data_IF_968145061309
#
_entry.id   IF_968145061309
#
_cell.length_a   1.000
_cell.length_b   1.000
_cell.length_c   1.000
_cell.angle_alpha   90.00
_cell.angle_beta   90.00
_cell.angle_gamma   90.00
#
_symmetry.space_group_name_H-M   'P 1'
#
loop_
_entity.id
_entity.type
_entity.pdbx_description
1 polymer ?
#
# COMPACT_ATOMS: atom_id res chain seq x y z
N UNK A 1 8.66 -12.35 -3.57
CA UNK A 1 8.69 -11.24 -2.88
C UNK A 1 6.85 -11.18 -2.44
N UNK A 2 6.44 -11.01 -1.25
CA UNK A 2 4.42 -10.97 -1.30
C UNK A 2 4.51 -9.42 -0.90
N UNK A 3 3.87 -8.90 -1.92
CA UNK A 3 3.79 -7.40 -1.75
C UNK A 3 2.16 -7.32 -1.71
N UNK A 4 1.28 -6.14 -2.02
CA UNK A 4 0.02 -6.32 -1.57
C UNK A 4 -0.56 -5.02 -1.92
N UNK A 5 -1.69 -5.44 -2.71
CA UNK A 5 -2.63 -4.00 -3.53
C UNK A 5 -3.95 -3.82 -2.50
N UNK A 6 -4.06 -2.48 -2.54
CA UNK A 6 -5.33 -2.30 -1.76
C UNK A 6 -6.53 -1.71 -3.22
N UNK A 7 -7.40 -2.63 -2.84
CA UNK A 7 -8.42 -2.16 -3.99
C UNK A 7 -10.11 -2.25 -3.20
N UNK A 8 -11.60 -2.03 -4.21
CA UNK A 8 -12.63 -2.06 -3.17
C UNK A 8 -13.18 -3.67 -3.84
N UNK A 9 -13.96 -4.37 -2.78
CA UNK A 9 -15.07 -5.17 -3.66
C UNK A 9 -15.48 -5.32 -4.83
N UNK A 10 -16.10 -4.00 -5.22
CA UNK A 10 -16.89 -3.96 -6.56
C UNK A 10 -15.99 -4.43 -7.72
N UNK A 11 -14.44 -4.19 -7.59
CA UNK A 11 -13.63 -4.41 -8.67
C UNK A 11 -13.08 -5.68 -8.88
N UNK A 12 -13.39 -6.57 -7.64
CA UNK A 12 -12.74 -7.83 -7.13
C UNK A 12 -12.95 -9.25 -8.09
N UNK A 13 -14.53 -8.85 -8.45
CA UNK A 13 -14.68 -10.23 -9.86
C UNK A 13 -13.95 -9.79 -11.09
N UNK A 14 -13.87 -8.53 -11.42
CA UNK A 14 -12.84 -8.52 -12.42
C UNK A 14 -11.55 -8.47 -12.32
N UNK A 15 -11.00 -8.51 -11.64
CA UNK A 15 -9.65 -8.67 -10.66
C UNK A 15 -9.16 -9.94 -10.96
N UNK A 16 -10.19 -10.62 -10.06
CA UNK A 16 -10.08 -12.50 -10.46
C UNK A 16 -10.37 -13.39 -11.62
N UNK A 17 -11.05 -12.30 -12.50
CA UNK A 17 -11.06 -13.02 -14.33
C UNK A 17 -9.91 -12.65 -14.59
N UNK A 18 -9.74 -11.38 -14.64
CA UNK A 18 -8.91 -10.84 -15.68
C UNK A 18 -7.33 -9.65 -15.14
N UNK A 19 -7.23 -10.00 -13.73
CA UNK A 19 -6.30 -9.43 -13.55
C UNK A 19 -5.95 -8.13 -12.86
N UNK A 20 -5.07 -7.42 -12.38
CA UNK A 20 -5.10 -6.20 -12.65
C UNK A 20 -4.36 -5.64 -13.26
N UNK A 21 -4.87 -4.29 -13.86
CA UNK A 21 -4.65 -3.48 -15.15
C UNK A 21 -4.40 -2.06 -14.61
N UNK A 22 -3.24 -1.30 -14.94
CA UNK A 22 -2.87 0.05 -15.07
C UNK A 22 -4.32 0.86 -15.31
N UNK A 23 -4.68 1.88 -15.01
CA UNK A 23 -5.73 3.25 -15.35
C UNK A 23 -5.62 3.86 -16.51
N UNK A 24 -5.08 2.68 -17.48
CA UNK A 24 -4.80 3.66 -18.91
C UNK A 24 -6.13 3.91 -19.57
N UNK A 25 -7.15 3.17 -19.15
CA UNK A 25 -8.87 3.88 -20.01
C UNK A 25 -9.34 4.33 -19.16
N UNK A 26 -9.65 4.45 -18.04
CA UNK A 26 -10.63 5.00 -16.65
C UNK A 26 -10.00 6.70 -16.64
N UNK A 27 -8.00 7.10 -16.14
CA UNK A 27 -8.09 7.87 -15.74
C UNK A 27 -8.55 8.80 -14.32
N UNK A 28 -9.08 7.99 -14.25
CA UNK A 28 -9.91 8.59 -13.02
C UNK A 28 -8.91 8.30 -11.55
N UNK A 29 -8.64 9.25 -10.87
CA UNK A 29 -7.88 8.78 -9.84
C UNK A 29 -8.30 9.90 -8.46
N UNK A 30 -8.59 9.20 -7.38
CA UNK A 30 -9.05 9.54 -5.96
C UNK A 30 -8.31 10.85 -5.17
N UNK A 31 -6.90 10.53 -6.02
CA UNK A 31 -5.82 11.63 -5.19
C UNK A 31 -5.82 12.73 -5.94
N UNK A 32 -5.56 13.94 -4.70
CA UNK A 32 -5.07 15.25 -5.91
C UNK A 32 -4.03 15.26 -6.71
N UNK A 33 -3.13 14.45 -6.58
CA UNK A 33 -1.82 14.40 -6.96
C UNK A 33 -2.17 13.07 -8.11
N UNK A 34 -2.64 13.06 -8.94
CA UNK A 34 -3.21 11.86 -9.78
C UNK A 34 -1.93 10.42 -9.83
N UNK A 35 -2.33 9.58 -9.26
CA UNK A 35 -1.47 8.50 -9.64
C UNK A 35 -1.31 7.93 -10.85
N UNK A 36 -0.25 7.62 -11.51
CA UNK A 36 0.28 6.94 -12.85
C UNK A 36 -0.82 6.04 -13.23
N UNK A 37 -0.96 5.97 -14.20
CA UNK A 37 -1.91 5.42 -15.37
C UNK A 37 -1.23 4.14 -15.88
N UNK A 38 -0.46 3.99 -15.71
CA UNK A 38 0.04 3.00 -17.01
C UNK A 38 1.29 2.12 -15.86
N UNK A 39 0.45 2.20 -14.69
CA UNK A 39 1.18 1.43 -13.44
C UNK A 39 0.10 0.87 -12.35
N UNK A 40 0.62 0.22 -11.76
CA UNK A 40 -0.33 -0.63 -10.39
C UNK A 40 0.74 -0.16 -9.24
N UNK A 41 0.09 0.21 -8.15
CA UNK A 41 0.52 1.17 -7.26
C UNK A 41 0.49 -0.24 -5.99
N UNK A 42 1.79 -0.77 -5.47
CA UNK A 42 1.93 -1.95 -4.62
C UNK A 42 2.47 -1.57 -3.42
N UNK A 43 2.49 -1.78 -1.74
CA UNK A 43 2.87 -2.02 -1.31
C UNK A 43 3.10 -3.04 -0.07
N UNK A 44 4.13 -3.44 0.86
CA UNK A 44 3.59 -4.10 2.23
C UNK A 44 3.49 -3.37 3.52
N UNK A 45 3.21 -2.42 3.51
CA UNK A 45 2.37 -1.51 4.53
C UNK A 45 1.01 -0.73 4.47
N UNK A 46 1.13 -0.30 3.20
CA UNK A 46 -0.54 0.44 3.35
C UNK A 46 -1.74 0.08 2.32
N UNK A 47 -1.16 -1.24 1.81
CA UNK A 47 -2.50 -1.94 1.27
C UNK A 47 -4.12 -1.75 2.11
N UNK A 48 -4.31 -1.92 3.52
CA UNK A 48 -5.27 -1.53 4.34
C UNK A 48 -5.50 -0.24 4.09
N UNK A 49 -4.85 0.32 4.14
CA UNK A 49 -5.35 2.41 3.98
C UNK A 49 -5.64 2.31 2.54
N UNK A 50 -4.88 2.13 1.27
CA UNK A 50 -5.54 2.16 0.03
C UNK A 50 -6.83 1.22 0.15
N UNK A 51 -7.02 0.30 0.22
CA UNK A 51 -8.18 -0.50 0.22
C UNK A 51 -9.23 0.61 0.61
N UNK A 52 -9.63 0.71 1.70
CA UNK A 52 -10.10 1.59 2.96
C UNK A 52 -10.51 3.23 1.96
N UNK A 53 -9.08 3.86 0.94
CA UNK A 53 -9.45 4.60 0.40
C UNK A 53 -9.89 4.54 -1.30
N UNK A 54 -10.03 2.95 -1.66
CA UNK A 54 -10.49 2.78 -2.84
C UNK A 54 -12.52 2.40 -2.69
N UNK A 55 -12.85 2.12 -1.64
CA UNK A 55 -14.28 1.69 -1.05
C UNK A 55 -15.03 3.06 -1.37
N UNK A 56 -16.57 2.79 -1.97
CA UNK A 56 -17.45 4.09 -2.14
C UNK A 56 -18.04 4.01 -0.83
N UNK A 57 -19.16 5.05 -0.64
CA UNK A 57 -20.36 5.10 -0.04
C UNK A 57 -21.56 4.41 -0.07
N UNK A 58 -21.45 3.07 -0.76
CA UNK A 58 -21.87 1.85 -0.33
C UNK A 58 -21.71 1.43 0.84
N UNK A 59 -23.01 0.77 1.90
CA UNK A 59 -23.67 -0.24 2.69
C UNK A 59 -22.36 -1.69 2.67
N UNK A 60 -22.31 -2.18 1.15
CA UNK A 60 -21.98 -3.36 0.25
C UNK A 60 -20.62 -3.48 0.42
N UNK A 61 -19.93 -2.41 -0.23
CA UNK A 61 -19.09 -2.39 -0.87
C UNK A 61 -17.61 -2.47 0.71
N UNK A 62 -17.04 -3.28 0.55
CA UNK A 62 -15.60 -3.67 1.17
C UNK A 62 -14.36 -3.43 1.29
N UNK A 63 -14.03 -3.14 2.06
CA UNK A 63 -12.34 -2.98 1.53
C UNK A 63 -11.43 -4.33 1.09
N UNK A 64 -10.54 -4.21 0.22
CA UNK A 64 -9.71 -5.63 -0.41
C UNK A 64 -8.50 -5.36 -0.28
N UNK A 65 -7.52 -6.11 0.19
CA UNK A 65 -6.42 -6.23 0.35
C UNK A 65 -6.21 -7.73 -0.71
N UNK A 66 -5.24 -7.26 -1.88
CA UNK A 66 -5.08 -8.60 -2.47
C UNK A 66 -3.22 -9.00 -2.24
N UNK A 67 -2.86 -10.30 -2.10
CA UNK A 67 -1.70 -11.12 -1.56
C UNK A 67 -1.50 -11.12 -2.89
N UNK A 68 0.22 -10.69 -3.11
CA UNK A 68 0.53 -11.10 -4.68
C UNK A 68 1.89 -11.50 -4.33
N UNK A 69 2.23 -12.61 -5.14
CA UNK A 69 3.60 -13.04 -5.10
C UNK A 69 4.63 -12.69 -6.15
N UNK A 70 5.33 -12.36 -6.27
CA UNK A 70 6.00 -11.91 -7.15
C UNK A 70 7.17 -12.36 -8.01
N UNK A 71 6.82 -14.00 -7.62
CA UNK A 71 7.41 -15.37 -8.55
C UNK A 71 7.03 -15.23 -9.95
N UNK A 72 6.70 -14.67 -10.47
CA UNK A 72 5.79 -14.83 -11.82
C UNK A 72 5.95 -13.09 -11.99
N UNK A 73 6.50 -12.53 -11.51
CA UNK A 73 6.67 -11.02 -12.40
C UNK A 73 7.91 -10.56 -13.06
N UNK A 74 7.73 -10.12 -14.20
CA UNK A 74 9.34 -9.77 -14.44
C UNK A 74 9.61 -8.37 -13.74
N UNK A 75 10.45 -8.66 -13.04
CA UNK A 75 10.98 -7.76 -11.71
C UNK A 75 11.47 -6.61 -12.51
N UNK A 76 11.98 -5.94 -13.98
CA UNK A 76 12.57 -5.31 -14.90
C UNK A 76 11.04 -4.07 -14.86
N UNK A 77 9.58 -4.57 -14.32
CA UNK A 77 8.44 -3.75 -14.48
C UNK A 77 8.58 -3.04 -12.98
N UNK A 78 9.09 -3.28 -11.78
CA UNK A 78 8.90 -2.76 -10.76
C UNK A 78 9.96 -1.57 -10.42
N UNK A 79 9.04 -0.03 -10.27
CA UNK A 79 9.90 0.54 -9.95
C UNK A 79 9.31 1.25 -8.79
N UNK A 80 10.35 2.30 -8.47
CA UNK A 80 9.97 2.95 -7.79
C UNK A 80 8.72 3.92 -7.15
N UNK A 81 8.27 3.91 -6.60
CA UNK A 81 6.78 5.03 -6.55
C UNK A 81 7.80 6.62 -6.43
N UNK A 82 7.19 7.37 -7.33
CA UNK A 82 6.94 8.74 -7.26
C UNK A 82 7.15 9.75 -6.33
N UNK A 83 6.68 9.68 -5.30
CA UNK A 83 6.26 9.93 -4.00
C UNK A 83 8.03 9.66 -3.14
N UNK A 84 8.68 8.81 -3.40
CA UNK A 84 9.70 7.86 -2.52
C UNK A 84 11.12 8.34 -3.65
N UNK A 85 10.94 9.02 -4.56
CA UNK A 85 11.75 9.15 -5.63
C UNK A 85 12.07 11.02 -5.76
N UNK A 86 10.69 11.90 -5.78
CA UNK A 86 10.62 12.99 -4.83
C UNK A 86 11.47 13.24 -3.25
N UNK A 87 11.26 12.81 -2.48
CA UNK A 87 11.54 12.87 -0.99
C UNK A 87 13.08 12.63 -1.08
N UNK A 88 14.04 11.29 -1.57
CA UNK A 88 14.89 11.34 -1.07
C UNK A 88 15.69 12.18 -2.24
N UNK A 89 15.64 12.69 -3.30
CA UNK A 89 16.35 13.62 -3.96
C UNK A 89 15.81 14.82 -3.47
N UNK A 90 14.82 15.70 -3.34
CA UNK A 90 14.78 16.56 -2.93
C UNK A 90 15.97 17.63 -2.15
N UNK A 91 16.52 18.58 -2.98
CA UNK A 91 17.51 19.38 -2.69
C UNK A 91 18.88 18.51 -3.03
N UNK A 92 18.94 17.75 -3.65
CA UNK A 92 20.30 17.14 -3.90
C UNK A 92 19.90 16.20 -5.55
N UNK A 93 19.32 16.82 -6.24
CA UNK A 93 19.42 16.81 -7.70
C UNK A 93 19.32 17.96 -8.50
N UNK A 94 19.25 17.69 -9.87
CA UNK A 94 19.87 19.08 -11.14
C UNK A 94 18.12 18.93 -11.48
N UNK A 95 17.24 19.29 -10.55
CA UNK A 95 15.75 19.30 -11.00
C UNK A 95 15.80 21.10 -10.03
N UNK A 96 14.66 22.31 -10.78
CA UNK A 96 15.04 23.58 -10.09
C UNK A 96 13.91 23.54 -9.00
N UNK A 97 14.96 23.76 -7.89
CA UNK A 97 14.49 24.40 -6.44
C UNK A 97 12.91 25.14 -5.97
N UNK A 98 12.15 25.58 -6.82
CA UNK A 98 11.17 25.91 -6.98
C UNK A 98 9.91 24.78 -7.83
N UNK A 99 10.10 23.98 -8.29
CA UNK A 99 9.09 23.36 -8.38
C UNK A 99 8.42 22.77 -6.77
N UNK A 100 7.01 23.19 -7.21
CA UNK A 100 5.80 22.37 -6.51
C UNK A 100 6.60 21.01 -6.24
N UNK A 101 6.06 20.27 -4.81
CA UNK A 101 5.89 18.59 -4.87
C UNK A 101 5.05 17.86 -5.64
N UNK A 102 4.09 18.39 -6.50
CA UNK A 102 3.39 17.97 -7.25
C UNK A 102 3.81 17.69 -8.89
N UNK A 103 5.16 19.00 -9.21
CA UNK A 103 5.63 18.90 -10.36
C UNK A 103 6.77 17.84 -10.33
N UNK A 104 7.65 18.21 -9.37
CA UNK A 104 8.39 16.57 -8.95
C UNK A 104 8.14 15.25 -9.45
N UNK A 105 7.06 15.21 -8.61
CA UNK A 105 6.35 14.17 -8.37
C UNK A 105 5.71 13.42 -9.84
N UNK A 106 5.17 14.58 -10.99
CA UNK A 106 5.10 13.95 -12.24
C UNK A 106 6.11 13.89 -13.48
N UNK A 107 7.24 14.75 -13.23
CA UNK A 107 8.51 14.52 -13.60
C UNK A 107 9.44 12.78 -13.26
N UNK A 108 9.39 12.42 -12.09
CA UNK A 108 9.65 11.28 -11.77
C UNK A 108 8.62 10.06 -12.21
N UNK A 109 7.65 10.31 -11.92
CA UNK A 109 6.40 9.32 -12.80
C UNK A 109 6.76 9.00 -14.54
N UNK A 110 7.32 9.97 -15.02
CA UNK A 110 7.40 9.67 -16.22
C UNK A 110 8.76 9.21 -16.62
N UNK A 111 9.74 9.26 -15.68
CA UNK A 111 11.27 8.97 -15.49
C UNK A 111 11.15 7.67 -14.76
N UNK A 112 10.47 6.87 -14.11
CA UNK A 112 10.36 6.07 -13.16
C UNK A 112 11.41 4.46 -13.67
N UNK A 113 11.10 4.07 -14.92
CA UNK A 113 11.88 3.12 -15.51
C UNK A 113 13.03 3.36 -15.68
N UNK A 114 13.86 5.03 -15.97
CA UNK A 114 15.31 4.93 -15.85
C UNK A 114 15.31 5.22 -14.50
N UNK A 115 15.13 5.61 -13.77
CA UNK A 115 15.26 6.33 -12.06
C UNK A 115 16.79 5.06 -11.53
N UNK A 116 16.03 3.80 -11.55
CA UNK A 116 16.83 2.65 -10.80
C UNK A 116 17.95 2.49 -11.43
N UNK A 117 18.63 3.44 -12.53
CA UNK A 117 19.68 3.23 -13.63
C UNK A 117 20.50 4.36 -12.76
N UNK A 118 19.68 5.44 -13.02
CA UNK A 118 20.35 7.05 -12.88
C UNK A 118 20.36 7.23 -11.41
N UNK A 119 19.98 6.75 -10.06
CA UNK A 119 20.54 6.62 -9.17
C UNK A 119 20.74 5.53 -7.89
N UNK A 120 21.24 5.68 -7.31
CA UNK A 120 22.13 4.87 -6.40
C UNK A 120 20.90 4.30 -4.93
N UNK A 121 20.13 5.21 -4.79
CA UNK A 121 18.94 4.64 -4.06
C UNK A 121 17.70 4.65 -5.41
N UNK A 122 17.51 4.46 -6.36
CA UNK A 122 16.22 4.71 -7.40
C UNK A 122 15.47 3.62 -7.43
N UNK A 123 15.77 2.44 -6.69
CA UNK A 123 15.35 0.83 -7.10
C UNK A 123 13.95 1.11 -6.35
N UNK A 124 13.19 0.15 -6.97
CA UNK A 124 11.56 -0.42 -6.06
C UNK A 124 12.07 -0.84 -4.68
N UNK A 125 12.67 -1.77 -4.64
CA UNK A 125 13.10 -2.36 -3.40
C UNK A 125 13.68 -1.17 -1.93
N UNK A 126 14.30 0.35 -2.65
CA UNK A 126 14.38 1.20 -1.88
C UNK A 126 13.29 2.07 -1.72
N UNK A 127 12.54 1.55 -2.61
CA UNK A 127 11.04 2.62 -2.31
C UNK A 127 10.29 1.68 -1.35
N UNK A 128 10.43 0.28 -1.69
CA UNK A 128 9.45 -0.58 -0.75
C UNK A 128 10.42 -0.06 1.00
N UNK A 129 11.76 -0.61 1.25
CA UNK A 129 12.24 -0.48 2.34
C UNK A 129 12.45 0.82 2.81
N UNK A 130 12.34 2.11 2.11
CA UNK A 130 11.94 3.33 2.85
C UNK A 130 11.10 4.03 2.84
N UNK A 131 9.74 3.80 2.23
CA UNK A 131 8.71 4.08 1.86
C UNK A 131 7.67 3.38 2.34
N UNK A 132 7.81 2.02 1.62
CA UNK A 132 6.59 1.06 2.02
C UNK A 132 6.12 0.89 0.67
N UNK A 133 6.05 1.72 -0.34
CA UNK A 133 5.30 1.04 -1.74
C UNK A 133 6.50 1.61 -2.86
N UNK A 134 5.70 1.10 -3.72
CA UNK A 134 6.53 1.10 -5.22
C UNK A 134 5.21 0.84 -6.30
N UNK A 135 5.72 0.72 -7.15
CA UNK A 135 4.78 0.51 -8.49
C UNK A 135 5.37 -0.32 -9.62
N UNK A 136 4.04 -1.64 -10.37
CA UNK A 136 4.40 -2.48 -11.20
C UNK A 136 3.80 -1.54 -12.47
N UNK A 137 5.07 -1.49 -13.67
CA UNK A 137 4.44 -1.22 -14.58
C UNK A 137 3.95 -2.43 -15.49
N UNK A 138 2.27 -1.93 -16.21
CA UNK A 138 1.63 -2.90 -16.93
C UNK A 138 0.95 -3.75 -16.10
N UNK A 139 0.20 -5.27 -16.71
CA UNK A 139 -0.73 -5.94 -16.07
C UNK A 139 -0.05 -7.07 -15.11
N UNK A 140 -0.67 -7.33 -13.73
CA UNK A 140 -0.54 -8.33 -12.87
C UNK A 140 -1.48 -9.09 -13.47
N UNK A 141 -1.26 -10.71 -14.04
CA UNK A 141 -1.90 -11.49 -13.79
C UNK A 141 -2.76 -12.52 -12.59
N UNK A 142 -4.14 -12.99 -13.20
CA UNK A 142 -5.39 -13.45 -12.21
C UNK A 142 -4.52 -14.49 -11.05
N UNK A 143 -3.09 -15.13 -11.72
CA UNK A 143 -2.09 -16.34 -11.34
C UNK A 143 -1.33 -15.88 -10.01
N UNK A 144 -1.09 -14.40 -10.49
CA UNK A 144 -0.02 -13.85 -9.32
C UNK A 144 -0.57 -13.82 -8.17
N UNK A 145 -2.03 -13.47 -8.13
CA UNK A 145 -3.07 -13.11 -6.34
C UNK A 145 -3.03 -14.47 -5.96
N UNK A 146 -2.38 -14.58 -4.97
CA UNK A 146 -2.50 -16.19 -3.90
C UNK A 146 -3.12 -15.61 -2.74
N UNK A 147 -3.42 -14.39 -2.36
CA UNK A 147 -4.99 -14.59 -1.38
C UNK A 147 -5.67 -12.72 -1.75
N UNK A 148 -6.87 -13.09 -0.79
CA UNK A 148 -7.76 -12.02 -1.24
C UNK A 148 -8.03 -12.30 0.06
N UNK A 149 -8.11 -10.69 1.15
CA UNK A 149 -8.43 -10.04 2.06
C UNK A 149 -9.44 -9.18 2.11
N UNK A 150 -10.72 -9.54 2.65
CA UNK A 150 -11.89 -8.70 3.16
C UNK A 150 -12.32 -8.31 4.27
N UNK A 151 -12.56 -7.06 4.68
CA UNK A 151 -13.16 -7.19 6.39
C UNK A 151 -14.36 -5.68 6.04
N UNK A 152 -15.26 -6.08 7.50
CA UNK A 152 -16.05 -5.07 7.71
C UNK A 152 -15.38 -4.24 8.48
N UNK A 153 -15.46 -2.42 8.32
CA UNK A 153 -15.00 -1.11 8.67
C UNK A 153 -15.61 -1.15 9.71
N UNK A 154 -16.99 -1.55 10.04
CA UNK A 154 -18.02 -0.98 11.03
C UNK A 154 -17.90 -2.00 11.93
N UNK A 155 -17.67 -2.68 11.90
CA UNK A 155 -17.91 -3.90 12.86
C UNK A 155 -15.79 -4.14 13.11
N UNK A 156 -15.11 -3.41 12.37
CA UNK A 156 -13.72 -3.49 13.08
C UNK A 156 -13.43 -2.22 12.78
N UNK A 157 -14.21 -1.17 14.21
CA UNK A 157 -13.88 0.36 13.83
C UNK A 157 -12.46 0.44 14.23
N UNK A 158 -11.96 -0.03 15.35
CA UNK A 158 -10.79 0.04 15.98
C UNK A 158 -9.61 0.34 14.56
N UNK A 159 -9.23 -1.29 13.92
CA UNK A 159 -8.67 -1.32 13.28
C UNK A 159 -8.69 -0.51 12.24
N UNK A 160 -10.63 0.12 12.05
CA UNK A 160 -10.37 1.11 10.50
C UNK A 160 -9.53 2.03 10.54
N UNK A 161 -9.67 2.83 12.28
CA UNK A 161 -8.54 3.79 12.77
C UNK A 161 -7.59 3.82 12.63
N UNK A 162 -6.59 2.90 13.08
CA UNK A 162 -5.47 1.91 12.56
C UNK A 162 -5.08 2.41 11.15
N UNK A 163 -5.75 2.27 10.46
CA UNK A 163 -5.43 1.38 8.68
C UNK A 163 -5.54 3.00 8.32
N UNK A 164 -6.64 4.33 8.49
CA UNK A 164 -6.73 5.22 7.62
C UNK A 164 -5.80 6.46 8.23
N UNK A 165 -4.98 6.23 9.34
CA UNK A 165 -4.03 7.66 10.11
C UNK A 165 -2.56 7.51 9.17
N UNK A 166 -2.54 6.96 8.01
CA UNK A 166 -1.21 7.00 7.28
C UNK A 166 -0.80 8.39 6.60
N UNK A 167 -0.10 8.78 6.83
CA UNK A 167 0.51 9.91 5.95
C UNK A 167 2.17 9.18 5.01
N UNK A 168 1.99 8.91 3.80
CA UNK A 168 3.03 8.33 2.90
C UNK A 168 4.21 9.40 2.88
N UNK A 169 4.55 9.37 3.99
CA UNK A 169 6.15 10.03 3.72
C UNK A 169 7.13 9.53 4.48
N UNK A 170 8.65 9.64 4.42
CA UNK A 170 10.02 8.65 4.64
C UNK A 170 10.07 8.82 5.96
N UNK A 171 9.18 10.27 6.54
CA UNK A 171 9.44 10.88 8.09
C UNK A 171 8.39 9.49 8.98
N UNK A 172 7.73 9.43 8.10
CA UNK A 172 5.88 8.66 8.82
C UNK A 172 6.57 7.39 8.84
N UNK A 173 6.83 6.89 7.95
CA UNK A 173 7.19 5.72 7.39
C UNK A 173 8.56 5.06 8.18
N UNK A 174 9.34 5.53 8.71
CA UNK A 174 10.34 5.59 9.46
C UNK A 174 9.86 5.51 10.81
N UNK A 175 8.93 6.34 11.25
CA UNK A 175 8.24 6.10 12.68
C UNK A 175 7.15 5.09 12.48
N UNK A 176 6.34 5.05 12.01
CA UNK A 176 5.38 3.81 11.69
C UNK A 176 4.92 3.31 11.37
N UNK A 177 5.98 3.01 10.50
CA UNK A 177 5.48 1.97 9.04
C UNK A 177 6.14 0.52 9.52
N UNK A 178 6.25 0.34 11.42
CA UNK A 178 6.33 -1.08 12.09
C UNK A 178 4.79 -1.54 11.95
N UNK A 179 4.08 -0.12 12.62
CA UNK A 179 2.86 -0.42 12.93
C UNK A 179 2.03 -1.31 11.59
N UNK A 180 2.36 -0.40 10.56
CA UNK A 180 1.29 -0.75 8.87
C UNK A 180 1.59 -2.07 9.02
N UNK A 181 2.81 -2.58 8.95
CA UNK A 181 3.20 -3.99 8.15
C UNK A 181 2.66 -4.59 9.28
N UNK A 182 2.57 -5.11 10.75
CA UNK A 182 2.10 -5.47 11.46
C UNK A 182 0.69 -5.68 11.00
N UNK A 183 0.14 -4.63 11.19
CA UNK A 183 -1.88 -4.53 10.91
C UNK A 183 -1.81 -5.51 10.04
N UNK A 184 -0.81 -4.97 8.31
CA UNK A 184 -0.96 -5.86 7.13
C UNK A 184 -0.62 -7.30 7.67
N UNK A 185 0.11 -7.62 8.05
CA UNK A 185 0.42 -9.12 8.08
C UNK A 185 -0.83 -9.45 9.03
N UNK A 186 -1.17 -8.71 10.31
CA UNK A 186 -2.39 -9.82 11.04
C UNK A 186 -3.78 -9.70 9.88
N UNK A 187 -3.76 -8.98 9.30
CA UNK A 187 -5.13 -8.75 8.55
C UNK A 187 -4.77 -9.69 7.43
N UNK A 188 -3.90 -10.05 6.46
CA UNK A 188 -3.28 -10.97 5.67
C UNK A 188 -3.60 -12.78 6.34
N UNK A 189 -4.05 -12.72 7.58
CA UNK A 189 -3.70 -14.10 8.71
C UNK A 189 -2.24 -14.94 8.34
N UNK A 190 -1.67 -13.87 8.74
CA UNK A 190 -0.02 -14.26 8.66
C UNK A 190 0.45 -13.82 10.38
N UNK A 191 1.73 -14.55 10.68
CA UNK A 191 2.36 -14.03 11.68
C UNK A 191 3.44 -12.78 11.43
N UNK A 192 3.29 -11.71 11.79
CA UNK A 192 3.68 -10.55 12.07
C UNK A 192 5.44 -10.76 12.64
N UNK A 193 6.44 -10.20 11.34
CA UNK A 193 7.69 -10.37 11.96
C UNK A 193 7.90 -9.64 13.37
N UNK A 194 8.59 -10.11 14.47
CA UNK A 194 8.67 -9.60 15.61
C UNK A 194 9.57 -8.38 15.55
N UNK A 195 10.50 -8.24 14.16
CA UNK A 195 11.25 -6.94 14.00
C UNK A 195 9.80 -5.25 13.98
N UNK A 196 8.88 -6.24 13.48
CA UNK A 196 7.69 -4.88 13.14
C UNK A 196 6.82 -5.17 14.15
N UNK A 197 7.28 -5.80 15.95
CA UNK A 197 6.28 -5.21 16.76
C UNK A 197 6.66 -4.01 16.92
N UNK A 198 5.35 -3.05 16.99
CA UNK A 198 5.00 -1.86 17.05
C UNK A 198 5.75 -1.74 18.57
N UNK A 199 6.63 -0.67 18.83
CA UNK A 199 7.16 0.04 20.36
C UNK A 199 5.98 0.43 20.41
N UNK A 200 5.08 0.44 22.02
CA UNK A 200 4.32 0.64 22.62
C UNK A 200 4.71 2.15 22.11
N UNK A 201 3.89 2.67 21.75
CA UNK A 201 3.84 4.28 20.96
C UNK A 201 2.55 4.84 22.31
N UNK A 202 2.76 5.48 23.37
CA UNK A 202 1.88 6.00 24.46
C UNK A 202 0.90 6.35 23.58
N UNK A 203 -0.39 5.87 23.75
CA UNK A 203 -1.59 7.24 23.26
C UNK A 203 -1.44 8.50 23.25
N UNK A 204 -0.98 9.54 21.87
CA UNK A 204 -1.26 10.59 22.39
C UNK A 204 -2.63 11.01 22.52
N UNK A 205 -2.99 11.11 23.35
CA UNK A 205 -4.11 11.16 24.11
C UNK A 205 -5.41 10.52 24.44
N UNK A 206 -6.25 11.36 25.29
CA UNK A 206 -7.27 10.36 26.16
C UNK A 206 -8.42 9.19 25.03
N UNK A 207 -7.85 8.35 24.40
CA UNK A 207 -7.92 7.45 23.64
C UNK A 207 -9.43 6.50 24.72
N UNK A 208 -10.22 6.37 24.36
CA UNK A 208 -11.30 5.41 25.57
C UNK A 208 -11.06 4.28 25.95
N UNK A 209 -9.56 3.59 25.88
CA UNK A 209 -9.24 2.18 26.07
C UNK A 209 -7.88 2.00 25.27
N UNK A 210 -6.42 1.47 26.29
CA UNK A 210 -5.41 1.55 25.78
C UNK A 210 -5.70 0.45 24.73
N UNK A 211 -4.97 0.76 23.45
CA UNK A 211 -4.88 -0.74 22.56
C UNK A 211 -3.42 -0.98 23.22
N UNK A 212 -3.29 -2.74 23.63
CA UNK A 212 -2.35 -3.37 23.44
C UNK A 212 -1.76 -3.60 22.50
N UNK A 213 0.02 -2.86 22.21
CA UNK A 213 0.31 -4.08 21.87
C UNK A 213 1.55 -5.06 22.27
N UNK A 214 1.39 -5.74 21.53
CA UNK A 214 1.18 -6.08 19.87
C UNK A 214 -0.59 -6.26 19.91
N UNK A 215 -1.07 -5.54 19.07
CA UNK A 215 -2.13 -5.76 18.60
C UNK A 215 -2.69 -7.33 18.11
N UNK A 216 -3.52 -7.90 18.88
CA UNK A 216 -4.45 -9.13 18.45
C UNK A 216 -5.31 -9.43 18.01
N UNK A 217 -6.00 -10.26 16.87
CA UNK A 217 -7.40 -9.92 16.68
C UNK A 217 -8.03 -10.96 18.08
N UNK A 218 -9.15 -10.53 18.52
CA UNK A 218 -10.00 -11.68 19.24
C UNK A 218 -10.42 -12.57 18.21
N UNK A 219 -11.01 -13.79 18.61
CA UNK A 219 -12.06 -14.68 18.13
C UNK A 219 -13.27 -13.89 17.57
N UNK A 220 -13.78 -13.28 18.21
CA UNK A 220 -15.10 -12.50 17.99
C UNK A 220 -15.13 -11.24 16.45
N UNK A 221 -13.42 -10.73 16.09
CA UNK A 221 -13.00 -9.77 15.53
C UNK A 221 -12.91 -10.66 13.84
N UNK A 222 -12.10 -11.95 13.91
CA UNK A 222 -11.99 -12.51 13.02
C UNK A 222 -13.08 -13.44 12.27
N UNK A 223 -14.19 -13.03 12.93
CA UNK A 223 -15.57 -13.37 12.05
C UNK A 223 -15.76 -12.21 10.72
N UNK A 224 -14.63 -11.06 11.09
CA UNK A 224 -15.38 -10.01 10.63
C UNK A 224 -14.53 -9.54 9.01
N UNK A 225 -13.12 -10.82 9.18
CA UNK A 225 -12.20 -11.05 8.62
C UNK A 225 -12.50 -12.18 7.77
N UNK A 226 -12.59 -11.57 6.13
CA UNK A 226 -12.61 -12.96 5.22
C UNK A 226 -10.95 -13.26 4.21
N UNK A 227 -10.42 -14.60 4.39
CA UNK A 227 -9.45 -14.66 3.97
C UNK A 227 -9.49 -15.71 2.63
N UNK A 228 -9.74 -15.46 1.60
CA UNK A 228 -9.66 -16.43 0.38
C UNK A 228 -8.15 -16.91 0.20
N UNK A 229 -7.48 -17.68 0.28
CA UNK A 229 -6.25 -18.65 0.19
C UNK A 229 -6.37 -19.44 -1.22
N UNK A 230 -5.57 -18.59 -2.60
CA UNK A 230 -5.91 -19.23 -3.52
C UNK A 230 -4.57 -20.06 -4.33
N UNK A 231 -3.64 -20.13 -3.27
CA UNK A 231 -2.31 -21.17 -3.68
C UNK A 231 -1.68 -21.31 -2.04
#
# INVERSE_FOLDING_TARGET
MLIYHGTSSRYLQNILKNGLHPRKKTKNSNWRTKSGSDRIYLSHAYAPYYAMNAIGNSEVDRPVILEIDTKDFNIMNLVADEDYLEQVTRNRDNLPNNWSITRRTIHYRQRARTMGFELENGSAFDSLKYLGTCAYLGDIPPSAITRVITWNPDKLSKLTWMVMDPTITLMNYKIVGKKYRWIQALLADREPDPKDAPNIIPAMGDFPEQMEYPYEFTKEEKQYITVDKRR
#
